data_IF_660162660421
#
_entry.id   IF_660162660421
#
_cell.length_a   1.000
_cell.length_b   1.000
_cell.length_c   1.000
_cell.angle_alpha   90.00
_cell.angle_beta   90.00
_cell.angle_gamma   90.00
#
_symmetry.space_group_name_H-M   'P 1'
#
loop_
_entity.id
_entity.type
_entity.pdbx_description
1 polymer ?
#
# COMPACT_ATOMS: atom_id res chain seq x y z
N UNK A 1 -16.66 21.18 -1.72
CA UNK A 1 -15.58 20.42 -3.31
C UNK A 1 -14.87 19.56 -2.38
N UNK A 2 -14.15 18.44 -2.74
CA UNK A 2 -13.49 17.62 -2.15
C UNK A 2 -11.99 17.44 -2.81
N UNK A 3 -10.91 17.51 -2.36
CA UNK A 3 -9.40 17.61 -2.60
C UNK A 3 -9.04 16.53 -2.86
N UNK A 4 -8.21 15.72 -3.55
CA UNK A 4 -7.59 14.37 -3.07
C UNK A 4 -5.99 14.60 -3.57
N UNK A 5 -5.39 13.67 -2.71
CA UNK A 5 -3.76 14.13 -2.31
C UNK A 5 -3.24 13.72 -3.35
N UNK A 6 -2.28 14.50 -4.64
CA UNK A 6 -1.55 13.21 -5.51
C UNK A 6 -0.49 12.43 -4.92
N UNK A 7 -0.06 12.30 -3.64
CA UNK A 7 0.69 11.64 -3.05
C UNK A 7 0.21 10.71 -2.29
N UNK A 8 -0.69 10.36 -1.61
CA UNK A 8 -0.81 9.53 -0.68
C UNK A 8 -2.82 9.21 -0.92
N UNK A 9 -3.43 9.97 -1.83
CA UNK A 9 -4.62 10.01 -2.22
C UNK A 9 -5.99 9.86 -1.35
N UNK A 10 -5.45 10.77 -0.38
CA UNK A 10 -6.47 10.54 0.86
C UNK A 10 -7.07 12.14 0.28
N UNK A 11 -8.57 12.21 0.62
CA UNK A 11 -9.29 13.28 0.51
C UNK A 11 -8.74 14.55 1.38
N UNK A 12 -8.16 15.66 0.64
CA UNK A 12 -8.07 16.91 1.80
C UNK A 12 -9.83 17.89 2.29
N UNK A 13 -9.90 18.16 3.18
CA UNK A 13 -10.79 19.13 3.76
C UNK A 13 -10.66 20.52 2.58
N UNK A 14 -12.19 21.28 2.25
CA UNK A 14 -11.88 22.55 1.56
C UNK A 14 -10.98 23.37 2.50
N UNK A 15 -11.47 23.25 3.48
CA UNK A 15 -10.68 24.01 4.56
C UNK A 15 -9.39 24.41 4.91
N UNK A 16 -8.64 23.23 4.63
CA UNK A 16 -7.52 22.08 4.90
C UNK A 16 -6.70 22.74 4.09
N UNK A 17 -5.27 23.62 4.35
CA UNK A 17 -3.73 24.09 3.43
C UNK A 17 -3.01 23.10 2.91
N UNK A 18 -3.03 21.85 4.01
CA UNK A 18 -2.77 20.75 3.85
C UNK A 18 -2.77 19.23 4.04
N UNK A 19 -2.58 18.50 3.75
CA UNK A 19 -2.95 17.17 3.54
C UNK A 19 -2.52 16.15 5.23
N UNK A 20 -3.65 16.16 5.76
CA UNK A 20 -3.38 16.28 7.09
C UNK A 20 -2.89 14.04 7.56
N UNK A 21 -3.10 13.64 6.05
CA UNK A 21 -2.13 12.35 6.12
C UNK A 21 -0.65 12.52 5.48
N UNK A 22 -0.27 12.85 4.50
CA UNK A 22 0.70 13.18 4.03
C UNK A 22 1.46 14.37 4.72
N UNK A 23 1.49 15.64 5.24
CA UNK A 23 1.62 16.68 5.09
C UNK A 23 1.76 17.81 3.73
N UNK A 24 1.31 17.21 3.02
CA UNK A 24 1.85 18.05 1.51
C UNK A 24 1.24 19.25 1.40
N UNK A 25 1.48 20.31 0.90
CA UNK A 25 0.52 21.20 0.46
C UNK A 25 -0.61 21.16 -0.48
N UNK A 26 -1.92 22.23 -0.84
CA UNK A 26 -2.88 21.70 -1.27
C UNK A 26 -2.51 22.18 -2.64
N UNK A 27 -1.41 23.40 -3.25
CA UNK A 27 -1.16 23.83 -4.30
C UNK A 27 -1.44 22.79 -5.74
N UNK A 28 -1.13 21.65 -5.41
CA UNK A 28 -1.30 21.03 -6.72
C UNK A 28 -2.20 19.39 -6.70
N UNK A 29 -3.37 19.48 -5.92
CA UNK A 29 -4.28 18.39 -5.65
C UNK A 29 -5.60 18.69 -6.67
N UNK A 30 -5.87 17.24 -7.26
CA UNK A 30 -6.67 17.18 -7.68
C UNK A 30 -8.13 17.60 -7.39
N UNK A 31 -9.39 18.39 -8.36
CA UNK A 31 -10.53 18.80 -7.49
C UNK A 31 -11.28 17.77 -8.16
N UNK A 32 -12.20 17.60 -7.19
CA UNK A 32 -13.20 16.45 -7.12
C UNK A 32 -15.04 16.76 -6.89
N UNK A 33 -15.63 17.11 -8.10
CA UNK A 33 -16.86 17.51 -7.72
C UNK A 33 -17.78 16.78 -6.53
N UNK A 34 -19.25 17.41 -6.07
CA UNK A 34 -19.80 16.55 -4.94
C UNK A 34 -20.19 14.84 -6.18
N UNK A 35 -20.45 14.94 -7.22
CA UNK A 35 -21.12 13.72 -7.86
C UNK A 35 -19.85 12.59 -7.95
N UNK A 36 -18.42 12.92 -7.81
CA UNK A 36 -17.25 12.25 -7.75
C UNK A 36 -16.81 12.29 -8.83
N UNK A 37 -16.84 12.97 -9.57
CA UNK A 37 -16.07 13.42 -11.12
C UNK A 37 -15.21 13.88 -10.74
N UNK A 38 -13.62 13.03 -11.70
CA UNK A 38 -12.72 14.35 -11.59
C UNK A 38 -12.84 15.74 -12.11
N UNK A 39 -12.91 16.72 -11.99
CA UNK A 39 -12.75 18.33 -12.54
C UNK A 39 -11.55 18.39 -13.43
N UNK A 40 -11.38 18.06 -14.80
CA UNK A 40 -10.45 18.44 -15.82
C UNK A 40 -10.35 19.66 -15.68
N UNK A 41 -9.28 20.33 -15.09
CA UNK A 41 -9.32 22.02 -15.28
C UNK A 41 -8.97 22.10 -16.71
N UNK A 42 -9.69 23.01 -16.82
CA UNK A 42 -10.22 24.05 -18.16
C UNK A 42 -9.00 24.10 -18.55
N UNK A 43 -8.44 23.96 -19.87
CA UNK A 43 -7.28 24.11 -20.09
C UNK A 43 -6.50 25.61 -20.57
N UNK A 44 -8.00 26.59 -20.95
CA UNK A 44 -8.12 27.54 -20.98
C UNK A 44 -8.34 28.74 -20.39
N UNK A 45 -8.43 28.48 -19.04
CA UNK A 45 -8.72 29.51 -17.88
C UNK A 45 -7.74 29.93 -17.15
N UNK A 46 -7.19 30.79 -16.55
CA UNK A 46 -6.31 31.05 -15.28
C UNK A 46 -6.82 30.81 -13.98
N UNK A 47 -5.93 29.86 -12.98
CA UNK A 47 -6.53 29.47 -11.97
C UNK A 47 -6.48 30.40 -10.98
N UNK A 48 -5.74 31.77 -11.22
CA UNK A 48 -5.59 32.48 -9.95
C UNK A 48 -6.72 33.64 -10.75
N UNK A 49 -6.77 34.15 -12.11
CA UNK A 49 -8.26 35.40 -12.09
C UNK A 49 -9.29 34.96 -12.93
N UNK A 50 -9.34 33.62 -13.47
CA UNK A 50 -10.62 33.17 -13.97
C UNK A 50 -10.58 33.39 -15.66
N UNK A 51 -9.35 34.58 -15.99
CA UNK A 51 -8.84 35.06 -17.59
C UNK A 51 -8.89 33.99 -18.10
N UNK A 52 -9.55 33.88 -19.46
CA UNK A 52 -9.19 33.05 -20.68
C UNK A 52 -7.40 33.07 -21.06
N UNK A 53 -6.90 32.12 -21.34
CA UNK A 53 -5.75 31.68 -21.70
C UNK A 53 -5.73 30.99 -22.70
N UNK A 54 -5.01 31.42 -23.77
CA UNK A 54 -4.31 30.96 -25.04
C UNK A 54 -3.74 28.92 -24.54
N UNK A 55 -3.83 28.17 -25.20
CA UNK A 55 -3.17 27.00 -24.97
C UNK A 55 -2.24 26.45 -24.95
N UNK A 56 -1.11 27.63 -25.53
CA UNK A 56 0.28 27.83 -25.74
C UNK A 56 0.68 28.21 -24.68
N UNK A 57 -0.10 29.69 -23.87
CA UNK A 57 0.86 30.39 -22.74
C UNK A 57 1.29 30.18 -21.73
N UNK A 58 2.39 30.68 -21.40
CA UNK A 58 3.11 29.75 -20.37
C UNK A 58 2.85 30.70 -19.46
N UNK A 59 2.34 31.84 -19.11
CA UNK A 59 1.72 32.97 -18.16
C UNK A 59 0.36 33.60 -18.78
N UNK A 60 -0.61 34.11 -17.60
CA UNK A 60 -1.58 34.47 -17.70
C UNK A 60 -1.51 35.99 -18.11
N UNK A 61 -1.71 36.67 -19.33
CA UNK A 61 -2.02 37.74 -19.97
C UNK A 61 -2.14 38.74 -18.98
N UNK A 62 -3.32 38.81 -18.31
CA UNK A 62 -3.80 39.66 -17.61
C UNK A 62 -3.65 39.74 -15.71
N UNK A 63 -3.24 38.36 -15.34
CA UNK A 63 -2.88 38.64 -13.71
C UNK A 63 -1.59 38.32 -13.47
N UNK A 64 -0.50 37.86 -14.86
CA UNK A 64 1.11 37.49 -14.46
C UNK A 64 1.41 36.14 -14.02
N UNK A 65 -0.04 35.61 -13.33
CA UNK A 65 0.66 34.72 -13.10
C UNK A 65 0.92 33.28 -13.99
N UNK A 66 2.19 32.50 -13.45
CA UNK A 66 2.31 31.37 -13.96
C UNK A 66 1.01 30.32 -14.63
N UNK A 67 0.88 29.84 -15.85
CA UNK A 67 -0.24 28.77 -15.94
C UNK A 67 0.09 27.65 -14.93
N UNK A 68 -0.64 27.61 -14.78
CA UNK A 68 -0.71 25.76 -13.72
C UNK A 68 -0.39 24.48 -14.57
N UNK A 69 1.07 24.51 -14.95
CA UNK A 69 1.39 23.18 -15.39
C UNK A 69 0.43 22.07 -14.06
N UNK A 70 -0.69 21.09 -14.36
CA UNK A 70 -0.77 20.26 -13.54
C UNK A 70 0.11 19.28 -14.13
N UNK A 71 0.93 19.61 -13.45
CA UNK A 71 2.30 18.31 -13.38
C UNK A 71 1.05 16.96 -12.84
N UNK A 72 0.80 16.02 -13.87
CA UNK A 72 0.71 14.83 -14.05
C UNK A 72 1.51 14.10 -12.83
N UNK A 73 1.62 14.65 -11.37
CA UNK A 73 1.98 14.56 -10.44
C UNK A 73 2.32 12.73 -10.36
N UNK A 74 3.10 11.57 -10.73
CA UNK A 74 3.23 10.65 -10.96
C UNK A 74 2.77 9.96 -8.82
N UNK A 75 1.86 9.06 -8.93
CA UNK A 75 0.91 8.88 -7.58
C UNK A 75 2.45 8.00 -7.02
N UNK A 76 3.11 8.86 -6.14
CA UNK A 76 4.37 8.11 -5.69
C UNK A 76 3.63 7.76 -3.94
N UNK A 77 3.35 6.01 -3.83
CA UNK A 77 2.88 6.53 -2.31
C UNK A 77 4.15 6.54 -1.64
N UNK A 78 3.60 7.15 -0.47
CA UNK A 78 4.48 7.35 0.71
C UNK A 78 4.56 6.00 1.60
N UNK A 79 5.41 5.66 2.38
CA UNK A 79 5.65 4.78 3.14
C UNK A 79 5.42 5.16 4.84
N UNK A 80 4.63 5.11 5.40
CA UNK A 80 4.45 5.07 6.60
C UNK A 80 5.68 5.37 7.66
N UNK A 81 5.57 5.81 8.76
CA UNK A 81 6.53 6.03 9.45
C UNK A 81 6.98 4.33 10.55
N UNK A 82 8.08 4.17 9.92
CA UNK A 82 8.80 2.81 10.34
C UNK A 82 7.71 1.61 9.97
N UNK A 83 7.29 1.58 8.71
CA UNK A 83 6.17 0.62 8.03
C UNK A 83 7.11 0.02 7.35
N UNK A 84 8.34 -0.24 6.86
CA UNK A 84 9.44 -1.41 6.77
C UNK A 84 9.55 -2.52 7.81
N UNK A 85 9.36 -1.94 9.18
CA UNK A 85 9.27 -3.12 10.14
C UNK A 85 8.49 -3.90 10.21
N UNK A 86 7.13 -3.67 9.84
CA UNK A 86 5.70 -4.30 9.52
C UNK A 86 6.18 -5.11 8.17
N UNK A 87 6.48 -4.56 7.22
CA UNK A 87 7.20 -5.83 5.83
C UNK A 87 8.15 -6.44 6.52
N UNK A 88 9.31 -5.78 6.93
CA UNK A 88 10.53 -6.88 7.52
C UNK A 88 10.05 -8.20 8.71
N UNK A 89 8.78 -7.58 9.71
CA UNK A 89 8.15 -8.79 10.19
C UNK A 89 6.96 -9.71 9.34
N UNK A 90 6.66 -9.56 8.14
CA UNK A 90 6.15 -10.56 7.75
C UNK A 90 7.26 -11.28 6.61
N UNK A 91 7.85 -10.48 5.80
CA UNK A 91 8.88 -11.04 5.19
C UNK A 91 9.86 -11.93 5.78
N UNK A 92 10.76 -11.87 6.80
CA UNK A 92 11.37 -12.59 7.98
C UNK A 92 11.02 -13.90 8.05
N UNK A 93 9.56 -14.06 7.99
CA UNK A 93 8.87 -15.64 8.41
C UNK A 93 9.11 -16.35 7.01
N UNK A 94 9.22 -15.67 5.49
CA UNK A 94 9.34 -16.48 4.40
C UNK A 94 10.48 -16.43 4.07
N UNK A 95 11.42 -15.37 4.09
CA UNK A 95 12.85 -15.71 3.76
C UNK A 95 13.50 -17.13 4.34
N UNK A 96 13.28 -17.47 5.42
CA UNK A 96 13.79 -18.88 6.33
C UNK A 96 13.23 -20.33 5.41
N UNK A 97 11.90 -19.77 4.88
CA UNK A 97 11.33 -21.41 3.90
C UNK A 97 12.59 -21.67 3.10
N UNK A 98 13.52 -20.43 2.37
CA UNK A 98 14.69 -20.84 1.32
C UNK A 98 16.06 -21.04 1.42
N UNK A 99 16.15 -21.12 2.85
CA UNK A 99 17.78 -21.28 3.55
C UNK A 99 17.93 -22.51 3.65
N UNK A 100 19.03 -23.53 2.56
CA UNK A 100 19.61 -24.81 2.76
C UNK A 100 20.32 -24.84 4.05
N UNK A 101 19.94 -25.22 5.52
CA UNK A 101 20.53 -25.93 6.92
C UNK A 101 21.08 -27.04 6.20
N UNK A 102 22.02 -27.30 5.99
CA UNK A 102 22.96 -29.03 6.24
C UNK A 102 22.24 -30.39 5.76
N UNK A 103 22.59 -31.24 6.33
CA UNK A 103 22.93 -33.01 5.58
C UNK A 103 21.30 -33.34 5.83
N UNK A 104 20.49 -32.98 6.53
CA UNK A 104 19.37 -33.46 7.38
C UNK A 104 18.22 -32.95 6.89
N UNK A 105 18.10 -33.24 5.60
CA UNK A 105 16.79 -33.73 4.53
C UNK A 105 16.11 -31.96 4.39
N UNK A 106 15.08 -32.39 4.07
CA UNK A 106 14.11 -30.96 3.87
C UNK A 106 13.32 -30.69 5.37
N UNK A 107 14.39 -30.31 6.60
CA UNK A 107 13.76 -29.37 7.65
C UNK A 107 13.29 -27.82 6.72
N UNK A 108 12.82 -27.77 5.64
CA UNK A 108 12.33 -26.70 4.81
C UNK A 108 10.99 -26.67 6.17
N UNK A 109 10.90 -25.32 6.55
CA UNK A 109 9.83 -24.79 7.15
C UNK A 109 9.20 -24.54 8.24
N UNK A 110 10.27 -24.25 9.57
CA UNK A 110 10.15 -24.19 10.65
C UNK A 110 9.85 -22.87 11.31
N UNK A 111 9.91 -21.58 10.39
CA UNK A 111 10.14 -20.33 10.67
C UNK A 111 9.29 -19.47 9.76
N UNK A 112 7.79 -20.38 8.99
CA UNK A 112 7.37 -19.82 8.55
C UNK A 112 5.74 -18.67 10.00
N UNK A 113 6.31 -18.28 10.00
CA UNK A 113 5.02 -17.49 11.58
C UNK A 113 4.21 -16.69 10.23
N UNK A 114 3.27 -17.25 9.71
CA UNK A 114 2.40 -15.68 8.99
C UNK A 114 1.91 -14.85 9.93
N UNK A 115 0.84 -13.73 9.83
CA UNK A 115 0.51 -13.02 10.73
C UNK A 115 1.16 -12.06 11.46
N UNK A 116 2.28 -11.70 11.43
CA UNK A 116 3.36 -10.75 12.64
C UNK A 116 3.03 -9.41 11.68
N UNK A 117 3.28 -9.09 10.65
CA UNK A 117 3.96 -7.93 10.01
C UNK A 117 1.70 -7.46 9.97
N UNK A 118 0.81 -8.14 10.18
CA UNK A 118 -0.24 -7.66 10.43
C UNK A 118 -0.77 -7.01 11.81
N UNK A 119 -0.22 -7.57 12.97
CA UNK A 119 0.11 -7.12 14.11
C UNK A 119 0.52 -5.73 14.52
N UNK A 120 1.71 -5.92 13.99
CA UNK A 120 2.28 -4.25 13.87
C UNK A 120 1.62 -2.93 12.89
N UNK A 121 0.81 -3.64 12.05
CA UNK A 121 -0.09 -2.34 11.62
C UNK A 121 -1.87 -2.39 12.49
N UNK A 122 -1.42 -3.16 13.75
CA UNK A 122 -3.21 -3.26 14.68
C UNK A 122 -4.15 -3.94 13.66
N UNK A 123 -3.94 -4.95 12.56
CA UNK A 123 -4.95 -5.53 11.80
C UNK A 123 -4.85 -7.27 12.68
N UNK A 124 -5.88 -6.96 13.86
CA UNK A 124 -5.60 -8.06 14.59
C UNK A 124 -6.35 -9.48 14.55
N UNK A 125 -7.71 -9.22 13.27
CA UNK A 125 -8.25 -10.54 12.68
C UNK A 125 -8.35 -10.94 11.51
N UNK A 126 -7.23 -9.96 10.70
CA UNK A 126 -5.91 -10.59 9.60
C UNK A 126 -5.23 -11.03 10.33
N UNK A 127 -4.52 -10.45 11.02
CA UNK A 127 -2.94 -11.70 11.58
C UNK A 127 -3.05 -13.06 12.40
N UNK A 128 -4.59 -12.87 13.26
CA UNK A 128 -5.01 -14.17 13.78
C UNK A 128 -5.23 -14.95 12.61
N UNK A 129 -5.93 -14.73 11.51
CA UNK A 129 -6.46 -16.06 10.14
C UNK A 129 -5.16 -16.17 9.74
N UNK A 130 -3.92 -15.51 9.42
CA UNK A 130 -2.58 -16.18 8.82
C UNK A 130 -1.86 -16.47 10.46
N UNK A 131 -2.01 -16.54 11.40
CA UNK A 131 -1.63 -17.02 12.56
C UNK A 131 -2.47 -18.62 12.55
N UNK A 132 -3.76 -18.97 12.05
CA UNK A 132 -4.63 -19.62 12.40
C UNK A 132 -3.82 -20.86 11.09
N UNK A 133 -3.59 -20.52 10.14
CA UNK A 133 -3.24 -20.84 8.85
C UNK A 133 -1.82 -21.52 9.45
N UNK A 134 -0.69 -20.86 9.62
CA UNK A 134 0.41 -21.36 10.18
C UNK A 134 0.39 -22.30 11.58
N UNK A 135 -0.71 -22.56 12.43
CA UNK A 135 -0.73 -23.46 13.31
C UNK A 135 -1.34 -24.89 12.56
N UNK A 136 -2.20 -24.63 11.31
CA UNK A 136 -2.94 -25.95 10.86
C UNK A 136 -1.91 -26.42 9.88
N UNK A 137 -0.79 -25.95 9.13
CA UNK A 137 0.44 -26.09 8.66
C UNK A 137 0.86 -26.95 9.19
N UNK A 138 1.61 -26.05 10.48
CA UNK A 138 2.26 -27.40 11.38
C UNK A 138 1.59 -28.07 11.95
N UNK A 139 0.41 -27.83 12.23
CA UNK A 139 -0.80 -29.42 12.59
C UNK A 139 -0.31 -30.66 11.81
N UNK A 140 -0.67 -30.42 10.26
CA UNK A 140 -0.71 -31.50 9.27
C UNK A 140 0.88 -31.61 9.05
N UNK A 141 1.85 -30.85 8.79
CA UNK A 141 3.13 -31.29 9.38
C UNK A 141 3.45 -32.47 10.20
N UNK A 142 2.97 -32.59 11.68
CA UNK A 142 3.52 -32.98 12.72
C UNK A 142 2.44 -34.14 12.64
N UNK A 143 1.52 -34.32 12.38
CA UNK A 143 0.68 -35.15 12.51
C UNK A 143 0.31 -36.63 10.91
N UNK A 144 0.94 -35.96 9.86
CA UNK A 144 1.51 -36.77 8.90
C UNK A 144 3.22 -36.91 8.94
N UNK A 145 3.46 -37.68 9.23
CA UNK A 145 4.99 -37.49 9.13
C UNK A 145 5.56 -38.19 7.37
N UNK A 146 4.88 -39.59 7.21
CA UNK A 146 4.89 -39.84 5.55
C UNK A 146 3.72 -39.10 4.54
N UNK A 147 4.15 -38.00 4.61
CA UNK A 147 3.67 -37.32 3.33
C UNK A 147 4.41 -37.48 2.00
N UNK A 148 3.18 -38.02 0.92
CA UNK A 148 4.06 -38.61 -0.34
C UNK A 148 5.18 -37.05 -1.07
N UNK A 149 5.57 -37.44 -1.99
CA UNK A 149 6.60 -35.86 -2.57
C UNK A 149 6.03 -34.69 -2.91
N UNK A 150 4.43 -35.60 -3.94
CA UNK A 150 3.28 -34.84 -4.74
C UNK A 150 2.71 -33.57 -2.86
N UNK A 151 2.41 -34.55 -2.17
CA UNK A 151 1.66 -33.50 -0.98
C UNK A 151 3.14 -32.77 -0.44
N UNK A 152 4.23 -32.86 -0.24
CA UNK A 152 5.02 -32.09 -0.08
C UNK A 152 5.08 -30.68 -0.95
N UNK A 153 5.31 -31.35 -2.72
CA UNK A 153 5.02 -29.93 -3.14
C UNK A 153 3.81 -28.65 -3.16
N UNK A 154 2.78 -29.62 -3.24
CA UNK A 154 1.83 -28.80 -3.07
C UNK A 154 1.48 -28.14 -1.44
N UNK A 155 2.04 -28.60 -0.60
CA UNK A 155 2.44 -28.24 0.85
C UNK A 155 3.30 -26.87 0.54
N UNK A 156 4.48 -27.08 -0.24
CA UNK A 156 5.28 -25.63 -0.23
C UNK A 156 5.10 -24.42 -1.39
N UNK A 157 3.57 -24.89 -2.31
CA UNK A 157 3.40 -24.13 -3.24
C UNK A 157 2.26 -23.31 -2.52
N UNK A 158 1.18 -23.88 -1.64
CA UNK A 158 0.46 -23.25 -0.72
C UNK A 158 1.46 -22.30 0.46
N UNK A 159 2.22 -22.36 0.69
CA UNK A 159 3.04 -21.51 1.43
C UNK A 159 3.77 -20.79 1.04
N UNK A 160 4.09 -20.87 -0.02
CA UNK A 160 4.50 -19.65 -1.14
C UNK A 160 3.20 -18.74 -1.07
N UNK A 161 2.02 -19.44 -1.37
CA UNK A 161 0.78 -18.52 -2.10
C UNK A 161 0.80 -17.46 -0.80
N UNK A 162 0.26 -18.14 0.54
CA UNK A 162 -0.01 -17.36 1.85
C UNK A 162 0.88 -16.66 1.61
N UNK A 163 2.42 -16.75 1.79
CA UNK A 163 3.43 -16.00 1.77
C UNK A 163 3.59 -14.35 0.75
N UNK A 164 3.20 -15.06 -0.08
CA UNK A 164 3.33 -13.84 -1.00
C UNK A 164 1.88 -12.69 -1.17
N UNK A 165 0.74 -13.57 -0.67
CA UNK A 165 -0.47 -12.71 -0.24
C UNK A 165 -0.50 -12.20 0.94
N UNK A 166 0.15 -12.52 2.14
CA UNK A 166 0.13 -11.80 3.21
C UNK A 166 1.18 -11.13 3.27
N UNK A 167 2.27 -11.00 2.28
CA UNK A 167 3.46 -9.64 1.90
C UNK A 167 2.91 -8.86 1.16
N UNK A 168 1.70 -9.15 0.20
CA UNK A 168 0.99 -8.14 -0.31
C UNK A 168 0.16 -7.38 0.63
N UNK A 169 -0.22 -7.64 1.36
CA UNK A 169 -1.53 -7.13 1.81
C UNK A 169 -0.48 -6.17 3.26
N UNK A 170 0.74 -6.35 3.76
CA UNK A 170 1.00 -5.91 5.04
C UNK A 170 2.18 -4.65 4.18
N UNK A 171 2.58 -4.54 2.58
CA UNK A 171 3.11 -3.66 2.16
C UNK A 171 1.99 -2.38 1.59
N UNK A 172 0.70 -2.69 1.11
CA UNK A 172 -0.53 -1.79 0.87
C UNK A 172 -0.54 -1.37 2.17
N UNK A 173 -0.51 -1.88 3.29
CA UNK A 173 -0.77 -1.01 4.80
C UNK A 173 0.41 -0.41 5.25
N UNK A 174 1.61 -1.05 4.64
CA UNK A 174 2.69 -0.07 5.09
C UNK A 174 2.87 1.40 4.10
N UNK A 175 2.05 1.71 2.77
CA UNK A 175 2.08 2.61 2.01
C UNK A 175 0.72 3.39 2.10
N UNK A 176 -0.32 2.33 2.13
CA UNK A 176 -1.41 3.16 2.27
C UNK A 176 -2.55 2.56 3.52
N UNK A 177 -2.02 3.33 4.86
CA UNK A 177 -2.73 2.40 6.23
C UNK A 177 -4.21 3.17 5.86
N UNK A 178 -5.69 2.56 6.35
CA UNK A 178 -6.59 2.59 6.08
C UNK A 178 -6.96 3.65 7.05
N UNK A 179 -8.01 4.59 7.10
CA UNK A 179 -8.66 5.60 7.56
C UNK A 179 -9.00 4.51 9.08
N UNK A 180 -8.64 4.96 9.99
CA UNK A 180 -8.52 4.42 11.45
C UNK A 180 -9.91 4.04 11.47
N UNK A 181 -10.70 3.18 11.40
CA UNK A 181 -12.31 2.50 11.61
C UNK A 181 -11.85 0.81 11.90
N UNK A 182 -11.58 0.91 12.97
CA UNK A 182 -11.51 -0.52 13.61
C UNK A 182 -10.10 -0.18 15.31
#
# INVERSE_FOLDING_TARGET
MNYICPECGSDIPEESEFCYRCGRKRDNTIRVDPAGHFVEPEKNKCTACGAEMSPNDLICQKCGEPRSRIQMATFRPKMVKNGWIGIALAVIGGILVFLPIGPIGPLSGMFSIFGLGHFYFKKWKRGAWFLLITALMFFIMYTEPEMTTLMHFLFFTASVFFFLMQTMEVVMLAFTPPKTTE
#
